data_IF_271855484754
#
_entry.id   IF_271855484754
#
_cell.length_a   1.000
_cell.length_b   1.000
_cell.length_c   1.000
_cell.angle_alpha   90.00
_cell.angle_beta   90.00
_cell.angle_gamma   90.00
#
_symmetry.space_group_name_H-M   'P 1'
#
loop_
_entity.id
_entity.type
_entity.pdbx_description
1 polymer ?
#
# COMPACT_ATOMS: atom_id res chain seq x y z
N UNK A 1 -1.75 14.07 -1.65
CA UNK A 1 -2.03 12.93 -2.54
C UNK A 1 -1.04 13.17 -3.36
N UNK A 2 -0.06 12.13 -4.45
CA UNK A 2 0.90 12.20 -5.37
C UNK A 2 0.48 10.93 -6.57
N UNK A 3 0.91 11.10 -7.29
CA UNK A 3 0.71 10.79 -8.34
C UNK A 3 1.32 8.83 -8.30
N UNK A 4 2.64 8.76 -7.67
CA UNK A 4 3.18 8.22 -7.43
C UNK A 4 2.68 6.99 -5.86
N UNK A 5 1.75 8.03 -4.87
CA UNK A 5 1.33 7.44 -4.30
C UNK A 5 -0.22 6.58 -4.69
N UNK A 6 -0.77 7.02 -5.40
CA UNK A 6 -2.04 6.12 -6.01
C UNK A 6 -1.50 5.04 -6.80
N UNK A 7 -0.14 5.06 -7.67
CA UNK A 7 0.12 3.98 -8.13
C UNK A 7 0.62 2.85 -7.09
N UNK A 8 1.55 3.45 -6.27
CA UNK A 8 1.55 1.95 -5.21
C UNK A 8 0.48 1.78 -4.25
N UNK A 9 -1.09 2.06 -4.36
CA UNK A 9 -1.75 1.68 -3.37
C UNK A 9 -2.34 1.04 -4.18
N UNK A 10 -2.71 0.99 -5.98
CA UNK A 10 -2.96 0.15 -6.67
C UNK A 10 -2.76 -1.41 -6.77
N UNK A 11 -1.09 -0.78 -7.28
CA UNK A 11 -0.20 -2.29 -6.84
C UNK A 11 0.06 -3.10 -6.03
N UNK A 12 -0.76 -2.62 -4.72
CA UNK A 12 -0.45 -3.51 -3.34
C UNK A 12 -2.19 -3.95 -3.59
N UNK A 13 -3.40 -3.05 -3.66
CA UNK A 13 -4.72 -4.22 -3.82
C UNK A 13 -4.59 -5.08 -4.73
N UNK A 14 -3.52 -4.94 -6.14
CA UNK A 14 -3.56 -5.74 -7.38
C UNK A 14 -2.94 -7.22 -6.78
N UNK A 15 -1.51 -6.68 -6.22
CA UNK A 15 -0.53 -7.75 -6.08
C UNK A 15 -0.93 -8.50 -4.38
N UNK A 16 -1.34 -8.13 -3.29
CA UNK A 16 -2.04 -8.60 -2.21
C UNK A 16 -0.67 -8.46 -1.27
N UNK A 17 0.45 -8.06 -1.63
CA UNK A 17 1.46 -7.60 -1.12
C UNK A 17 2.47 -6.62 -1.25
N UNK A 18 3.04 -5.79 -0.18
CA UNK A 18 3.92 -4.82 -0.01
C UNK A 18 5.40 -5.15 -1.41
N UNK A 19 5.68 -6.25 -0.81
CA UNK A 19 7.25 -7.19 -1.50
C UNK A 19 6.84 -7.05 -2.98
N UNK A 20 5.73 -8.00 -3.66
CA UNK A 20 5.37 -8.11 -5.01
C UNK A 20 4.74 -6.74 -5.57
N UNK A 21 4.46 -5.97 -4.76
CA UNK A 21 4.07 -4.21 -5.37
C UNK A 21 5.29 -3.58 -5.79
N UNK A 22 6.40 -3.69 -4.95
CA UNK A 22 7.46 -3.06 -4.95
C UNK A 22 8.51 -3.80 -6.68
N UNK A 23 8.06 -5.10 -5.94
CA UNK A 23 8.61 -5.50 -7.70
C UNK A 23 8.14 -5.25 -8.92
N UNK A 24 6.74 -4.78 -8.91
CA UNK A 24 5.75 -4.94 -10.54
C UNK A 24 6.32 -3.35 -10.52
N UNK A 25 6.78 -2.36 -9.40
CA UNK A 25 7.06 -1.09 -9.67
C UNK A 25 8.42 -0.72 -9.65
N UNK A 26 9.14 -2.00 -10.13
CA UNK A 26 10.52 -1.51 -10.12
C UNK A 26 11.30 -0.42 -8.62
N UNK A 27 10.47 -1.03 -7.71
CA UNK A 27 11.48 0.34 -6.11
C UNK A 27 11.59 -0.97 -5.10
N UNK A 28 12.15 0.04 -3.89
CA UNK A 28 12.05 -0.67 -3.00
C UNK A 28 11.06 -1.24 -2.49
N UNK A 29 10.61 -2.64 -1.16
CA UNK A 29 9.66 -2.79 -0.26
C UNK A 29 9.68 -1.74 0.72
N UNK A 30 10.66 -0.76 1.19
CA UNK A 30 10.66 0.17 2.22
C UNK A 30 10.34 1.42 1.84
N UNK A 31 10.37 1.54 0.48
CA UNK A 31 9.91 3.26 -0.29
C UNK A 31 8.16 2.70 -0.15
N UNK A 32 8.09 1.90 -0.76
CA UNK A 32 6.07 1.06 -0.47
C UNK A 32 5.90 1.40 0.86
N UNK A 33 6.38 0.51 2.06
CA UNK A 33 5.96 1.00 3.14
C UNK A 33 5.78 2.44 3.57
N UNK A 34 7.14 3.14 3.47
CA UNK A 34 6.86 4.33 3.56
C UNK A 34 5.80 5.38 3.49
N UNK A 35 5.69 4.97 1.98
CA UNK A 35 4.65 5.56 1.22
C UNK A 35 3.24 5.16 2.15
N UNK A 36 3.15 4.07 2.22
CA UNK A 36 1.65 3.69 2.66
C UNK A 36 1.49 3.86 4.54
N UNK A 37 2.78 4.27 4.86
CA UNK A 37 2.80 4.95 6.39
C UNK A 37 2.08 6.03 6.45
N UNK A 38 3.19 6.81 5.85
CA UNK A 38 2.64 8.61 4.88
C UNK A 38 1.57 8.60 4.84
N UNK A 39 0.76 8.10 3.85
CA UNK A 39 -0.68 8.05 3.35
C UNK A 39 -1.66 7.84 4.46
N UNK A 40 -1.32 6.65 5.28
CA UNK A 40 -2.31 6.10 6.38
C UNK A 40 -2.27 7.34 7.64
N UNK A 41 -1.30 7.89 7.80
CA UNK A 41 -1.07 8.77 8.64
C UNK A 41 -0.90 10.45 8.24
N UNK A 42 -1.88 10.84 6.75
CA UNK A 42 -2.27 11.87 6.65
C UNK A 42 -3.56 11.78 6.32
N UNK A 43 -4.24 10.61 6.40
CA UNK A 43 -5.87 10.69 5.86
C UNK A 43 -6.42 10.22 7.61
N UNK A 44 -5.46 9.85 8.37
CA UNK A 44 -5.82 9.39 9.97
C UNK A 44 -6.13 7.96 9.76
N UNK A 45 -6.44 7.08 8.83
CA UNK A 45 -7.09 5.74 8.66
C UNK A 45 -5.92 5.06 8.63
N UNK A 46 -5.88 3.49 8.81
CA UNK A 46 -5.76 2.31 8.37
C UNK A 46 -5.97 1.96 7.00
N UNK A 47 -5.35 2.09 6.25
CA UNK A 47 -5.77 1.94 4.10
C UNK A 47 -5.38 0.12 3.90
N UNK A 48 -4.50 -0.40 4.81
CA UNK A 48 -4.03 -1.75 4.69
C UNK A 48 -4.31 -2.66 5.99
N UNK A 49 -5.25 -3.89 5.78
CA UNK A 49 -5.28 -4.82 6.89
C UNK A 49 -4.43 -6.08 6.40
N UNK A 50 -3.72 -7.44 7.28
CA UNK A 50 -3.10 -8.05 7.23
C UNK A 50 -4.44 -9.71 7.46
N UNK A 51 -4.83 -9.97 5.99
CA UNK A 51 -6.02 -11.22 6.44
C UNK A 51 -5.43 -12.11 6.11
N UNK A 52 -4.66 -13.11 6.85
CA UNK A 52 -3.83 -14.25 7.00
C UNK A 52 -2.66 -13.84 6.56
N UNK A 53 -2.41 -14.16 5.25
CA UNK A 53 -0.91 -14.16 4.74
C UNK A 53 -0.79 -13.47 3.66
N UNK A 54 -1.81 -11.99 3.76
CA UNK A 54 -1.86 -11.06 2.40
C UNK A 54 -2.64 -9.73 2.87
N UNK A 55 -2.38 -9.01 2.48
CA UNK A 55 -2.65 -7.55 2.57
C UNK A 55 -3.91 -7.30 1.86
N UNK A 56 -4.93 -6.94 2.26
CA UNK A 56 -5.99 -6.13 1.76
C UNK A 56 -6.43 -4.60 2.51
N UNK A 57 -7.55 -4.20 1.57
CA UNK A 57 -7.94 -2.80 1.89
C UNK A 57 -8.84 -2.83 3.45
N UNK A 58 -8.34 -1.90 4.15
CA UNK A 58 -9.71 -2.16 5.32
C UNK A 58 -10.92 -1.59 5.09
N UNK A 59 -11.77 -1.58 6.17
CA UNK A 59 -12.63 -0.99 5.82
C UNK A 59 -13.01 0.64 5.50
N UNK A 60 -11.85 1.21 6.08
CA UNK A 60 -11.71 3.10 5.91
C UNK A 60 -10.65 2.91 4.45
N UNK A 61 -10.60 2.09 3.91
CA UNK A 61 -9.40 1.88 2.72
C UNK A 61 -10.49 1.73 1.17
N UNK A 62 -11.65 1.02 1.35
CA UNK A 62 -12.71 0.77 0.84
C UNK A 62 -13.10 1.89 -0.27
#
# INVERSE_FOLDING_TARGET
MKIQEIKILLAICDKGSMTKAADALNISQPTVSRTIKKVSKQYNIKIFENIGHRLRLSTEGE
#
